data_IF_345410922452
#
_entry.id   IF_345410922452
#
_cell.length_a   1.000
_cell.length_b   1.000
_cell.length_c   1.000
_cell.angle_alpha   90.00
_cell.angle_beta   90.00
_cell.angle_gamma   90.00
#
_symmetry.space_group_name_H-M   'P 1'
#
loop_
_entity.id
_entity.type
_entity.pdbx_description
1 polymer ?
#
# COMPACT_ATOMS: atom_id res chain seq x y z
N UNK A 1 -11.42 22.28 0.31
CA UNK A 1 -9.89 22.10 1.42
C UNK A 1 -9.04 21.02 0.76
N UNK A 2 -8.02 21.25 0.41
CA UNK A 2 -7.07 20.81 -0.12
C UNK A 2 -6.91 19.32 0.72
N UNK A 3 -6.53 18.13 -0.13
CA UNK A 3 -6.46 17.06 0.29
C UNK A 3 -4.98 17.02 0.83
N UNK A 4 -4.41 17.14 2.29
CA UNK A 4 -3.04 17.45 2.50
C UNK A 4 -2.49 16.06 2.21
N UNK A 5 -2.60 14.68 2.44
CA UNK A 5 -2.04 13.61 2.08
C UNK A 5 -1.63 13.53 0.15
N UNK A 6 -2.98 14.19 -0.33
CA UNK A 6 -2.38 13.83 -1.50
C UNK A 6 -1.42 15.12 -1.82
N UNK A 7 -1.49 16.34 -1.59
CA UNK A 7 -0.10 17.64 -1.47
C UNK A 7 0.63 17.35 -1.19
N UNK A 8 0.61 16.19 0.05
CA UNK A 8 2.21 15.99 0.11
C UNK A 8 2.82 14.53 -0.41
N UNK A 9 1.87 13.68 -0.98
CA UNK A 9 2.31 12.82 -1.80
C UNK A 9 2.84 13.65 -3.45
N UNK A 10 2.47 14.49 -3.56
CA UNK A 10 2.25 15.15 -4.87
C UNK A 10 4.11 16.14 -4.67
N UNK A 11 4.10 16.25 -3.65
CA UNK A 11 5.35 17.51 -3.32
C UNK A 11 6.58 16.62 -3.03
N UNK A 12 6.42 15.20 -2.75
CA UNK A 12 7.75 14.26 -2.40
C UNK A 12 8.18 13.77 -4.00
N UNK A 13 6.61 13.41 -4.50
CA UNK A 13 6.88 13.27 -6.50
C UNK A 13 8.26 14.32 -7.22
N UNK A 14 7.33 16.03 -6.87
CA UNK A 14 8.05 16.82 -7.54
C UNK A 14 9.62 16.91 -7.07
N UNK A 15 9.72 16.79 -5.60
CA UNK A 15 11.23 16.85 -4.85
C UNK A 15 12.05 15.46 -5.97
N UNK A 16 11.24 14.44 -5.78
CA UNK A 16 12.27 13.29 -6.74
C UNK A 16 12.53 13.70 -8.14
N UNK A 17 11.53 14.06 -9.02
CA UNK A 17 11.64 14.28 -9.79
C UNK A 17 12.49 15.57 -10.05
N UNK A 18 13.01 16.88 -9.06
CA UNK A 18 13.54 17.65 -9.47
C UNK A 18 15.46 16.68 -9.21
N UNK A 19 15.37 15.98 -8.46
CA UNK A 19 16.52 15.32 -8.18
C UNK A 19 17.13 14.22 -9.67
N UNK A 20 16.14 13.29 -9.39
CA UNK A 20 16.31 12.76 -10.56
C UNK A 20 16.76 13.09 -11.99
N UNK A 21 16.42 14.59 -12.08
CA UNK A 21 16.27 15.43 -13.77
C UNK A 21 18.15 15.41 -13.37
N UNK A 22 18.91 15.99 -11.98
CA UNK A 22 20.43 16.09 -12.46
C UNK A 22 21.23 15.12 -12.67
N UNK A 23 20.29 13.76 -11.97
CA UNK A 23 21.04 12.17 -12.12
C UNK A 23 21.35 12.14 -13.94
N UNK A 24 19.83 12.10 -14.24
CA UNK A 24 20.23 12.04 -15.78
C UNK A 24 21.18 12.88 -16.70
N UNK A 25 20.85 14.40 -16.13
CA UNK A 25 21.73 15.00 -16.91
C UNK A 25 23.23 14.71 -16.92
N UNK A 26 23.81 14.93 -16.02
CA UNK A 26 25.46 14.34 -15.31
C UNK A 26 25.01 12.67 -16.53
N UNK A 27 24.65 11.81 -16.39
CA UNK A 27 24.73 10.41 -16.85
C UNK A 27 24.34 11.12 -18.63
N UNK A 28 24.04 11.79 -19.07
CA UNK A 28 23.75 12.56 -20.54
C UNK A 28 24.77 13.51 -20.92
N UNK A 29 25.78 14.00 -19.70
CA UNK A 29 26.92 14.65 -20.16
C UNK A 29 28.01 13.70 -20.65
N UNK A 30 28.20 12.70 -19.85
CA UNK A 30 29.23 12.19 -19.71
C UNK A 30 28.82 10.70 -21.19
N UNK A 31 27.91 11.16 -21.00
CA UNK A 31 27.71 9.74 -22.44
C UNK A 31 27.96 11.15 -23.86
N UNK A 32 27.53 11.95 -23.84
CA UNK A 32 27.77 12.79 -24.64
C UNK A 32 29.78 13.26 -24.83
N UNK A 33 30.14 13.48 -23.73
CA UNK A 33 31.16 13.05 -23.67
C UNK A 33 32.39 12.41 -24.30
N UNK A 34 31.87 10.62 -24.36
CA UNK A 34 32.61 9.82 -24.62
C UNK A 34 31.74 9.95 -25.68
N UNK A 35 30.91 9.94 -26.52
CA UNK A 35 30.46 10.04 -28.26
C UNK A 35 31.36 10.65 -28.81
N UNK A 36 31.13 11.87 -28.61
CA UNK A 36 32.16 13.10 -28.70
C UNK A 36 33.55 12.88 -29.34
N UNK A 37 34.25 12.11 -28.13
CA UNK A 37 35.61 11.73 -28.27
C UNK A 37 35.91 10.50 -29.09
N UNK A 38 34.68 9.51 -29.42
CA UNK A 38 34.75 8.38 -30.31
C UNK A 38 34.00 8.99 -31.68
N UNK A 39 33.49 10.02 -32.03
CA UNK A 39 33.44 10.46 -33.53
C UNK A 39 34.24 11.82 -33.57
N UNK A 40 35.00 12.41 -33.02
CA UNK A 40 36.54 12.45 -33.47
C UNK A 40 37.20 11.55 -34.04
N UNK A 41 37.61 10.68 -33.00
CA UNK A 41 38.50 9.45 -33.64
C UNK A 41 37.89 8.92 -34.60
N UNK A 42 36.43 8.34 -34.67
CA UNK A 42 36.11 8.42 -35.88
C UNK A 42 36.23 9.06 -37.23
N UNK A 43 36.29 10.33 -37.58
CA UNK A 43 35.83 11.03 -38.44
C UNK A 43 37.48 11.08 -38.98
N UNK A 44 38.64 11.29 -38.22
CA UNK A 44 40.26 11.47 -38.77
C UNK A 44 40.28 10.23 -39.78
N UNK A 45 39.56 8.88 -38.86
CA UNK A 45 40.10 7.63 -39.35
C UNK A 45 39.29 7.73 -40.65
N UNK A 46 38.22 8.21 -40.94
CA UNK A 46 36.83 8.15 -42.12
C UNK A 46 37.71 9.08 -43.30
N UNK A 47 38.38 10.41 -42.96
CA UNK A 47 38.86 11.03 -43.95
C UNK A 47 40.31 10.51 -44.13
N UNK A 48 40.68 10.02 -43.59
CA UNK A 48 42.27 8.94 -43.88
C UNK A 48 41.70 7.72 -44.95
N UNK A 49 40.70 7.12 -44.59
CA UNK A 49 39.71 6.23 -45.53
C UNK A 49 39.17 7.12 -47.00
N UNK A 50 38.73 7.60 -46.90
CA UNK A 50 38.13 8.25 -47.83
C UNK A 50 39.41 9.40 -48.91
N UNK A 51 40.48 9.44 -48.08
CA UNK A 51 41.49 10.28 -49.53
C UNK A 51 42.06 9.10 -49.50
N UNK A 52 42.06 7.88 -49.43
CA UNK A 52 42.57 6.47 -49.91
C UNK A 52 41.67 5.89 -51.33
N UNK A 53 40.52 6.62 -51.19
CA UNK A 53 38.93 6.35 -51.65
C UNK A 53 39.41 7.18 -53.17
N UNK A 54 39.63 8.02 -52.97
CA UNK A 54 39.51 9.51 -53.78
C UNK A 54 40.96 9.36 -54.61
N UNK A 55 41.98 8.96 -53.93
CA UNK A 55 43.79 8.24 -54.83
C UNK A 55 43.08 7.03 -55.69
N UNK A 56 41.63 6.30 -55.60
CA UNK A 56 41.74 4.89 -56.25
C UNK A 56 42.19 3.99 -55.48
N UNK A 57 42.68 4.20 -54.22
CA UNK A 57 43.48 2.89 -53.65
C UNK A 57 42.44 1.72 -53.13
N UNK A 58 41.58 2.27 -52.88
CA UNK A 58 40.48 1.05 -52.30
C UNK A 58 38.94 1.91 -53.87
N UNK A 59 38.34 0.74 -53.45
CA UNK A 59 36.82 0.72 -53.77
C UNK A 59 35.74 1.72 -52.98
N UNK A 60 34.63 2.05 -54.13
CA UNK A 60 33.74 2.00 -52.79
C UNK A 60 33.10 1.17 -52.05
N UNK A 61 33.39 0.41 -52.21
CA UNK A 61 32.23 -1.05 -51.63
C UNK A 61 33.50 -1.43 -50.63
N UNK A 62 34.58 -0.98 -50.69
CA UNK A 62 35.70 -1.33 -49.76
C UNK A 62 35.76 -0.31 -48.43
N UNK A 63 35.17 1.13 -49.16
CA UNK A 63 35.05 2.03 -48.18
C UNK A 63 33.72 1.73 -47.58
N UNK A 64 32.94 1.36 -48.15
CA UNK A 64 31.57 1.58 -47.49
C UNK A 64 31.66 0.05 -46.51
N UNK A 65 31.93 -1.25 -46.52
CA UNK A 65 31.97 -2.18 -46.15
C UNK A 65 33.06 -1.82 -44.33
N UNK A 66 34.31 -1.21 -44.60
CA UNK A 66 35.18 -0.31 -43.87
C UNK A 66 34.74 0.60 -42.91
N UNK A 67 33.52 1.18 -42.86
CA UNK A 67 32.52 2.00 -42.50
C UNK A 67 31.78 1.43 -41.68
N UNK A 68 30.96 0.29 -42.21
CA UNK A 68 30.46 -0.28 -41.81
C UNK A 68 31.00 -1.40 -40.64
N UNK A 69 31.55 -1.51 -41.11
CA UNK A 69 32.59 -2.51 -39.75
C UNK A 69 33.07 -2.02 -38.63
N UNK A 70 33.22 -0.53 -39.11
CA UNK A 70 33.70 0.55 -37.58
C UNK A 70 32.89 0.62 -36.31
N UNK A 71 31.52 0.60 -37.08
CA UNK A 71 30.52 0.66 -36.79
C UNK A 71 29.30 -0.93 -36.06
N UNK A 72 29.71 -1.94 -36.63
CA UNK A 72 29.11 -3.42 -36.31
C UNK A 72 30.14 -3.85 -35.37
N UNK A 73 31.22 -3.98 -35.29
CA UNK A 73 31.94 -4.90 -35.28
C UNK A 73 33.72 -4.23 -34.35
N UNK A 74 33.70 -2.80 -34.82
CA UNK A 74 34.94 -1.87 -34.21
C UNK A 74 34.67 -1.67 -32.62
N UNK A 75 36.15 -2.37 -32.20
CA UNK A 75 35.98 -2.56 -30.59
C UNK A 75 35.81 -1.39 -29.82
N UNK A 76 36.73 -0.22 -30.58
CA UNK A 76 36.25 1.15 -29.32
C UNK A 76 34.26 1.38 -29.93
N UNK A 77 33.87 1.76 -31.06
CA UNK A 77 32.55 1.73 -30.90
C UNK A 77 32.27 0.64 -30.09
N UNK A 78 31.86 -0.58 -29.44
CA UNK A 78 31.91 -1.47 -28.59
C UNK A 78 32.00 -0.85 -27.56
N UNK A 79 33.15 -0.66 -26.95
CA UNK A 79 33.16 0.04 -25.94
C UNK A 79 32.16 1.57 -25.36
N UNK A 80 32.44 2.39 -26.08
CA UNK A 80 31.58 3.96 -25.61
C UNK A 80 30.16 3.26 -26.03
N UNK A 81 29.70 2.51 -26.54
CA UNK A 81 28.10 1.90 -26.29
C UNK A 81 27.58 1.23 -24.83
N UNK A 82 29.15 0.39 -24.41
CA UNK A 82 29.43 0.13 -23.10
C UNK A 82 29.26 1.22 -22.04
N UNK A 83 29.94 1.69 -22.14
CA UNK A 83 30.27 3.34 -21.11
C UNK A 83 29.11 3.73 -21.16
N UNK A 84 28.28 4.38 -22.16
CA UNK A 84 27.22 4.76 -22.26
C UNK A 84 26.33 4.37 -22.03
N UNK A 85 25.72 2.77 -22.03
CA UNK A 85 24.55 2.11 -21.35
C UNK A 85 24.98 1.71 -20.21
N UNK A 86 26.15 2.25 -19.38
CA UNK A 86 26.05 1.52 -18.22
C UNK A 86 26.39 3.15 -17.90
N UNK A 87 26.42 4.13 -17.89
CA UNK A 87 26.04 5.42 -17.33
C UNK A 87 24.42 5.85 -17.09
N UNK A 88 23.52 5.01 -17.78
CA UNK A 88 22.16 5.53 -17.74
C UNK A 88 21.78 4.34 -16.79
N UNK A 89 22.34 3.18 -17.03
CA UNK A 89 22.13 1.86 -16.25
C UNK A 89 22.06 2.46 -14.31
N UNK A 90 23.59 3.52 -14.25
CA UNK A 90 23.75 3.52 -12.88
C UNK A 90 22.52 4.80 -12.90
N UNK A 91 22.10 5.51 -13.26
CA UNK A 91 21.30 6.96 -13.46
C UNK A 91 19.65 6.07 -12.80
N UNK A 92 19.66 5.17 -13.90
CA UNK A 92 18.48 4.35 -13.25
C UNK A 92 17.89 3.57 -11.83
N UNK A 93 19.49 3.50 -11.87
CA UNK A 93 19.63 2.99 -10.12
C UNK A 93 19.50 3.65 -9.15
N UNK A 94 19.95 4.85 -9.59
CA UNK A 94 19.75 6.16 -8.72
C UNK A 94 18.58 6.29 -8.38
N UNK A 95 17.98 6.58 -9.53
CA UNK A 95 16.41 6.77 -9.74
C UNK A 95 15.58 5.82 -8.61
N UNK A 96 16.23 4.45 -9.35
CA UNK A 96 14.83 3.30 -7.89
C UNK A 96 15.33 3.80 -6.88
N UNK A 97 16.56 3.87 -6.00
CA UNK A 97 17.36 4.21 -4.06
C UNK A 97 16.33 5.41 -3.66
N UNK A 98 16.84 6.39 -4.45
CA UNK A 98 15.90 7.68 -4.44
C UNK A 98 14.23 7.54 -4.24
N UNK A 99 13.84 7.06 -5.22
CA UNK A 99 12.54 6.28 -5.11
C UNK A 99 12.58 6.03 -3.87
N UNK A 100 12.27 4.90 -3.51
CA UNK A 100 12.64 3.38 -2.78
C UNK A 100 12.34 4.30 -1.28
N UNK A 101 13.35 5.14 -0.93
CA UNK A 101 13.74 6.20 0.04
C UNK A 101 12.72 6.65 0.32
N UNK A 102 12.14 7.49 -0.55
CA UNK A 102 10.54 8.44 -0.32
C UNK A 102 9.70 7.32 0.47
N UNK A 103 9.05 6.32 -0.64
CA UNK A 103 7.91 5.40 -0.27
C UNK A 103 7.70 5.65 1.43
N UNK A 104 8.32 4.94 2.00
CA UNK A 104 7.95 5.06 3.32
C UNK A 104 7.12 6.17 4.38
N UNK A 105 8.19 6.97 3.85
CA UNK A 105 7.36 8.61 4.05
C UNK A 105 6.23 8.95 3.28
N UNK A 106 5.92 8.85 2.31
CA UNK A 106 4.22 8.98 1.63
C UNK A 106 3.40 7.72 1.96
N UNK A 107 3.83 6.69 2.30
CA UNK A 107 3.08 5.62 3.06
C UNK A 107 2.41 5.87 4.29
N UNK A 108 3.34 6.27 5.31
CA UNK A 108 3.15 6.60 6.39
C UNK A 108 2.80 7.71 6.80
N UNK A 109 2.80 8.50 6.04
CA UNK A 109 2.12 10.02 6.24
C UNK A 109 0.36 10.11 5.56
N UNK A 110 0.28 9.02 4.46
CA UNK A 110 -0.94 8.79 4.20
C UNK A 110 -1.70 8.02 4.70
N UNK A 111 -1.05 7.10 5.96
CA UNK A 111 -1.77 6.09 6.56
C UNK A 111 -2.57 6.90 7.83
N UNK A 112 -1.47 7.78 8.28
CA UNK A 112 -1.96 8.87 9.34
C UNK A 112 -3.05 9.60 8.82
N UNK A 113 -3.02 10.10 8.00
CA UNK A 113 -3.73 11.30 6.73
C UNK A 113 -5.59 9.96 7.03
N UNK A 114 -5.15 8.90 6.55
CA UNK A 114 -6.17 8.24 6.33
C UNK A 114 -7.04 7.71 7.64
N UNK A 115 -5.95 7.59 8.95
CA UNK A 115 -6.82 7.79 9.69
C UNK A 115 -7.96 8.76 10.70
N UNK A 116 -7.35 9.83 9.87
CA UNK A 116 -7.60 11.58 10.36
C UNK A 116 -8.90 11.65 9.60
N UNK A 117 -8.76 11.13 8.36
CA UNK A 117 -10.09 10.87 7.55
C UNK A 117 -11.36 10.31 8.05
N UNK A 118 -11.09 9.12 8.53
CA UNK A 118 -11.73 7.95 9.06
C UNK A 118 -12.24 8.55 10.51
N UNK A 119 -11.83 9.33 11.15
CA UNK A 119 -11.78 10.11 12.36
C UNK A 119 -13.02 11.21 11.85
N UNK A 120 -12.86 13.09 10.77
CA UNK A 120 -13.48 13.28 10.23
C UNK A 120 -14.38 12.91 9.82
N UNK A 121 -14.69 11.95 8.94
CA UNK A 121 -16.04 11.26 8.14
C UNK A 121 -16.92 10.80 9.46
N UNK A 122 -16.53 10.23 10.20
CA UNK A 122 -17.05 9.16 11.21
C UNK A 122 -17.86 10.18 12.87
N UNK A 123 -17.07 11.72 13.04
CA UNK A 123 -17.62 12.49 13.97
C UNK A 123 -16.67 11.70 15.00
N UNK A 124 -15.95 10.78 15.19
CA UNK A 124 -15.44 9.94 16.11
C UNK A 124 -13.71 10.44 16.73
N UNK A 125 -13.56 10.72 17.23
CA UNK A 125 -12.15 10.58 17.84
C UNK A 125 -11.45 9.45 18.44
N UNK A 126 -11.42 8.58 17.12
CA UNK A 126 -10.55 7.10 17.71
C UNK A 126 -9.10 7.00 18.14
N UNK A 127 -8.82 6.21 18.69
CA UNK A 127 -7.50 5.83 18.95
C UNK A 127 -6.38 5.40 18.12
N UNK A 128 -6.12 6.03 17.00
CA UNK A 128 -4.96 6.10 16.39
C UNK A 128 -3.74 6.21 16.57
N UNK A 129 -3.19 5.11 16.32
CA UNK A 129 -1.56 5.38 16.80
C UNK A 129 -0.78 5.78 15.28
N UNK A 130 -0.03 6.99 15.17
CA UNK A 130 0.53 7.22 14.32
C UNK A 130 1.47 6.19 13.75
N UNK A 131 1.82 6.21 12.12
CA UNK A 131 2.82 5.48 11.73
C UNK A 131 4.04 5.96 11.09
N UNK A 132 5.18 5.72 11.75
CA UNK A 132 6.48 6.01 10.95
C UNK A 132 6.98 5.88 10.19
N UNK A 133 8.07 6.30 9.07
CA UNK A 133 8.42 6.16 8.04
C UNK A 133 9.48 4.80 8.41
N UNK A 134 9.99 4.16 9.27
CA UNK A 134 10.63 3.09 9.89
C UNK A 134 10.15 1.74 9.93
N UNK A 135 8.67 1.91 10.20
CA UNK A 135 7.32 1.02 10.48
C UNK A 135 7.17 0.50 8.77
N UNK A 136 6.62 1.90 8.32
CA UNK A 136 6.42 1.99 7.04
C UNK A 136 7.18 0.98 6.22
N UNK A 137 8.65 1.41 6.06
CA UNK A 137 9.98 0.87 5.84
C UNK A 137 9.75 -0.63 5.87
N UNK A 138 9.60 -0.94 6.90
CA UNK A 138 9.72 -2.82 7.45
C UNK A 138 8.36 -3.22 6.76
N UNK A 139 7.03 -2.64 6.81
CA UNK A 139 6.23 -2.79 5.88
C UNK A 139 6.09 -3.66 4.36
N UNK A 140 6.98 -2.77 3.75
CA UNK A 140 7.11 -2.24 2.77
C UNK A 140 8.49 -3.71 2.13
N UNK A 141 9.22 -4.18 3.10
CA UNK A 141 10.43 -5.28 2.67
C UNK A 141 9.92 -6.11 3.10
N UNK A 142 9.09 -6.31 4.05
CA UNK A 142 8.57 -7.83 4.33
C UNK A 142 7.13 -8.22 3.57
N UNK A 143 6.45 -7.73 2.56
CA UNK A 143 5.41 -7.36 1.73
C UNK A 143 4.17 -7.65 2.87
N UNK A 144 4.29 -6.67 3.77
CA UNK A 144 3.02 -6.48 4.38
C UNK A 144 2.28 -5.29 4.71
N UNK A 145 3.01 -4.49 3.61
CA UNK A 145 2.16 -3.31 2.65
C UNK A 145 1.37 -3.97 1.50
N UNK A 146 0.32 -3.53 1.21
CA UNK A 146 -0.27 -3.60 0.14
C UNK A 146 0.54 -3.45 -0.99
N UNK A 147 1.49 -2.65 -1.38
CA UNK A 147 2.25 -2.51 -2.53
C UNK A 147 3.51 -2.67 -1.93
N UNK A 148 4.23 -3.33 -2.99
CA UNK A 148 5.69 -3.68 -2.81
C UNK A 148 7.15 -2.54 -3.48
N UNK A 149 8.20 -2.32 -2.78
CA UNK A 149 9.04 -1.36 -3.53
C UNK A 149 9.06 -1.60 -5.54
N UNK A 150 9.39 -0.86 -5.66
CA UNK A 150 8.98 -0.22 -7.52
C UNK A 150 10.36 -0.50 -7.70
N UNK A 151 10.73 -1.54 -9.02
CA UNK A 151 11.76 -2.02 -9.37
C UNK A 151 11.38 -0.97 -10.35
N UNK A 152 12.20 0.08 -11.37
CA UNK A 152 12.96 0.56 -12.71
C UNK A 152 12.53 -0.63 -13.80
N UNK A 153 11.33 -0.80 -14.44
CA UNK A 153 10.76 -1.19 -15.11
C UNK A 153 12.13 -2.07 -16.27
N UNK A 154 12.68 -3.94 -15.94
CA UNK A 154 13.76 -4.23 -16.62
C UNK A 154 13.90 -3.68 -17.79
N UNK A 155 13.17 -3.57 -18.72
CA UNK A 155 13.50 -3.18 -20.03
C UNK A 155 14.26 -1.46 -19.83
N UNK A 156 14.63 -1.11 -19.50
CA UNK A 156 15.64 -0.32 -19.11
C UNK A 156 16.67 -0.16 -18.24
N UNK A 157 17.19 -1.87 -18.50
CA UNK A 157 18.45 -2.37 -17.63
C UNK A 157 19.67 -2.03 -18.77
N UNK A 158 20.85 -2.28 -18.58
CA UNK A 158 21.89 -1.91 -19.45
C UNK A 158 21.78 -2.62 -20.77
N UNK A 159 21.58 -3.89 -21.09
CA UNK A 159 20.95 -4.62 -22.11
C UNK A 159 19.92 -3.56 -22.97
N UNK A 160 19.24 -3.38 -22.72
CA UNK A 160 18.19 -2.74 -23.44
C UNK A 160 18.94 -1.27 -23.85
N UNK A 161 19.76 -0.52 -22.44
CA UNK A 161 20.05 0.93 -23.22
C UNK A 161 21.23 0.55 -24.26
N UNK A 162 22.23 -0.67 -24.43
CA UNK A 162 23.11 -0.74 -25.29
C UNK A 162 22.64 -1.42 -26.31
N UNK A 163 21.31 -2.03 -26.49
CA UNK A 163 20.67 -2.28 -27.94
C UNK A 163 19.88 -0.66 -28.64
N UNK A 164 19.38 0.11 -27.77
CA UNK A 164 18.92 1.22 -28.20
C UNK A 164 19.74 2.22 -28.61
N UNK A 165 20.87 2.73 -27.61
CA UNK A 165 21.83 3.50 -28.27
C UNK A 165 22.60 2.85 -29.59
N UNK A 166 23.16 1.56 -29.65
CA UNK A 166 23.94 0.75 -30.90
C UNK A 166 22.58 1.15 -32.28
N UNK A 167 21.13 0.91 -31.58
CA UNK A 167 20.45 0.98 -33.28
C UNK A 167 20.21 2.30 -33.36
N UNK A 168 20.62 3.36 -32.67
CA UNK A 168 19.90 4.94 -33.28
C UNK A 168 21.35 5.46 -33.49
N UNK A 169 22.88 5.04 -32.79
CA UNK A 169 23.84 5.45 -33.41
C UNK A 169 24.35 4.81 -34.47
N UNK A 170 24.08 3.45 -34.49
CA UNK A 170 24.74 3.07 -36.52
C UNK A 170 23.68 3.55 -37.08
N UNK A 171 22.25 3.62 -36.66
CA UNK A 171 21.52 4.50 -38.31
C UNK A 171 21.67 5.76 -38.49
N UNK A 172 22.47 6.85 -37.35
CA UNK A 172 22.59 8.43 -37.43
C UNK A 172 23.59 8.04 -38.46
N UNK A 173 25.28 7.01 -37.94
CA UNK A 173 25.81 7.00 -38.86
C UNK A 173 26.01 6.74 -40.22
N UNK A 174 24.90 5.46 -40.49
CA UNK A 174 24.77 4.97 -41.90
C UNK A 174 24.05 6.06 -42.81
N UNK A 175 23.63 7.16 -42.34
CA UNK A 175 23.07 7.96 -42.30
C UNK A 175 23.84 9.47 -43.12
N UNK A 176 25.06 9.56 -42.58
CA UNK A 176 25.49 10.21 -42.83
C UNK A 176 25.49 11.68 -42.51
N UNK A 177 24.62 11.08 -40.97
CA UNK A 177 24.20 12.77 -39.93
C UNK A 177 25.72 13.29 -39.09
N UNK A 178 25.36 14.14 -39.04
CA UNK A 178 26.52 15.09 -38.05
C UNK A 178 26.25 14.90 -36.45
N UNK A 179 27.71 15.30 -36.46
CA UNK A 179 27.91 15.10 -34.61
C UNK A 179 26.53 15.88 -34.40
N UNK A 180 26.11 16.78 -34.30
CA UNK A 180 24.83 17.42 -33.38
C UNK A 180 23.55 16.53 -33.61
N UNK A 181 23.47 16.23 -34.84
CA UNK A 181 22.16 15.54 -34.92
C UNK A 181 22.54 13.74 -34.48
N UNK A 182 23.89 12.71 -34.00
CA UNK A 182 24.08 11.72 -33.64
C UNK A 182 23.45 12.39 -31.80
N UNK A 183 24.09 13.52 -31.52
CA UNK A 183 24.21 13.48 -30.31
C UNK A 183 22.68 14.09 -29.49
N UNK A 184 21.84 14.89 -30.40
CA UNK A 184 20.38 14.05 -30.74
C UNK A 184 19.78 13.09 -30.68
N UNK A 185 20.21 12.42 -31.19
CA UNK A 185 19.92 10.21 -31.17
C UNK A 185 20.23 10.09 -29.50
N UNK A 186 21.36 10.27 -29.06
CA UNK A 186 21.37 10.10 -27.90
C UNK A 186 21.17 11.00 -26.85
N UNK A 187 20.19 11.96 -27.16
CA UNK A 187 19.61 12.49 -25.88
C UNK A 187 18.11 12.01 -25.85
N UNK A 188 17.76 11.50 -26.97
CA UNK A 188 16.31 10.73 -27.21
C UNK A 188 16.24 9.36 -26.20
N UNK A 189 17.63 8.71 -26.66
CA UNK A 189 17.59 7.84 -24.98
C UNK A 189 17.81 8.33 -23.62
N UNK A 190 18.48 9.48 -23.19
CA UNK A 190 18.29 10.21 -22.00
C UNK A 190 16.71 10.02 -22.04
N UNK A 191 16.25 10.62 -22.67
CA UNK A 191 14.84 11.60 -22.52
C UNK A 191 14.17 10.36 -21.95
N UNK A 192 13.95 9.19 -22.97
CA UNK A 192 13.20 7.54 -23.09
C UNK A 192 13.35 7.28 -21.19
N UNK A 193 14.82 7.13 -20.71
CA UNK A 193 15.00 6.44 -19.40
C UNK A 193 14.37 7.48 -18.41
N UNK A 194 14.63 8.69 -18.49
CA UNK A 194 14.20 9.99 -17.46
C UNK A 194 12.05 9.88 -17.38
N UNK A 195 11.95 10.30 -18.68
CA UNK A 195 10.57 9.88 -18.69
C UNK A 195 9.61 8.20 -17.91
N UNK A 196 10.67 7.37 -17.88
CA UNK A 196 10.52 6.33 -17.77
C UNK A 196 10.57 6.20 -16.10
N UNK A 197 11.72 6.86 -15.32
CA UNK A 197 11.75 6.64 -14.09
C UNK A 197 10.46 7.72 -13.30
N UNK A 198 10.12 8.65 -14.21
CA UNK A 198 9.55 9.77 -13.66
C UNK A 198 7.62 8.80 -13.32
N UNK A 199 7.65 8.14 -14.80
CA UNK A 199 6.13 7.68 -14.64
C UNK A 199 5.94 6.37 -14.00
N UNK A 200 7.18 5.51 -13.61
CA UNK A 200 7.28 4.86 -12.38
C UNK A 200 7.13 5.02 -10.80
N UNK A 201 7.92 6.26 -10.92
CA UNK A 201 7.55 7.22 -9.67
C UNK A 201 6.03 7.41 -9.19
N UNK A 202 5.46 8.24 -10.37
CA UNK A 202 4.02 9.02 -10.00
C UNK A 202 3.34 7.31 -9.51
N UNK A 203 3.65 6.56 -10.09
CA UNK A 203 2.98 4.98 -10.13
C UNK A 203 2.83 4.43 -8.82
N UNK A 204 4.00 4.33 -8.48
CA UNK A 204 4.67 3.80 -6.92
C UNK A 204 4.12 5.34 -6.17
N UNK A 205 4.23 6.28 -6.07
CA UNK A 205 3.89 7.22 -4.91
C UNK A 205 2.15 7.29 -4.94
N UNK A 206 2.18 7.54 -5.99
CA UNK A 206 0.18 7.18 -5.99
C UNK A 206 -0.10 5.89 -5.02
N UNK A 207 0.43 4.66 -5.53
CA UNK A 207 0.20 3.30 -4.76
C UNK A 207 0.74 3.77 -3.50
N UNK A 208 2.01 4.31 -3.44
CA UNK A 208 2.01 4.13 -1.79
C UNK A 208 1.15 5.51 -0.89
N UNK A 209 0.37 6.21 -1.29
CA UNK A 209 -0.78 7.54 -0.81
C UNK A 209 -1.75 6.67 -0.34
N UNK A 210 -2.59 6.02 -1.59
CA UNK A 210 -3.59 5.15 -1.80
C UNK A 210 -3.12 3.79 -0.62
N UNK A 211 -2.30 2.90 -1.19
CA UNK A 211 -2.38 2.11 -0.03
C UNK A 211 -2.28 2.17 2.01
N UNK A 212 -1.96 3.36 1.77
CA UNK A 212 -1.67 3.87 3.17
C UNK A 212 -2.98 3.87 4.02
N UNK A 213 -3.84 4.92 3.13
CA UNK A 213 -5.46 5.47 3.58
C UNK A 213 -6.10 4.25 3.77
N UNK A 214 -5.48 3.00 3.08
CA UNK A 214 -6.21 1.67 3.21
C UNK A 214 -6.35 1.38 4.49
N UNK A 215 -4.63 1.05 4.21
CA UNK A 215 -4.20 0.58 5.76
C UNK A 215 -4.97 1.14 7.21
N UNK A 216 -5.05 2.76 7.19
CA UNK A 216 -5.75 2.94 7.97
C UNK A 216 -7.97 2.65 7.83
N UNK A 217 -7.98 3.04 6.82
CA UNK A 217 -9.31 2.40 6.84
C UNK A 217 -9.87 0.81 7.32
N UNK A 218 -8.84 0.29 7.15
CA UNK A 218 -8.66 -1.21 7.72
C UNK A 218 -8.41 -1.44 9.40
N UNK A 219 -7.98 -0.59 10.14
CA UNK A 219 -7.76 -0.24 11.77
C UNK A 219 -8.86 0.53 11.83
N UNK A 220 -9.56 1.07 11.05
CA UNK A 220 -10.80 1.77 11.59
C UNK A 220 -12.00 1.03 11.56
N UNK A 221 -12.21 -0.02 10.63
CA UNK A 221 -13.48 -0.91 10.52
C UNK A 221 -12.77 -1.87 11.88
N UNK A 222 -11.55 -2.00 12.16
CA UNK A 222 -10.94 -3.20 13.51
C UNK A 222 -11.53 -2.74 14.39
N UNK A 223 -11.71 -1.08 14.67
CA UNK A 223 -12.24 -0.31 15.44
C UNK A 223 -14.20 -0.03 15.74
N UNK A 224 -14.74 -0.60 14.60
CA UNK A 224 -15.97 -0.89 14.68
C UNK A 224 -16.36 0.42 13.72
N UNK A 225 -15.74 1.14 13.21
CA UNK A 225 -16.26 2.19 11.86
C UNK A 225 -16.22 0.97 10.49
N UNK A 226 -17.87 1.26 9.82
CA UNK A 226 -17.87 0.82 8.66
C UNK A 226 -17.64 1.44 7.76
N UNK A 227 -16.45 1.12 6.85
CA UNK A 227 -15.55 1.97 5.99
C UNK A 227 -16.02 1.87 4.77
N UNK A 228 -15.96 2.56 3.69
CA UNK A 228 -15.93 2.77 2.54
C UNK A 228 -15.41 3.34 1.80
N UNK A 229 -14.59 3.15 0.51
CA UNK A 229 -13.48 4.00 -0.18
C UNK A 229 -14.46 4.60 -0.84
N UNK A 230 -14.09 5.93 -1.25
CA UNK A 230 -14.62 6.90 -1.97
C UNK A 230 -13.59 7.24 -3.32
N UNK A 231 -13.47 6.75 -4.58
CA UNK A 231 -12.71 7.17 -5.72
C UNK A 231 -12.51 8.74 -6.14
N UNK A 232 -11.77 9.42 -5.55
CA UNK A 232 -11.89 11.22 -6.52
C UNK A 232 -10.56 11.09 -7.41
N UNK A 233 -11.39 11.28 -8.63
CA UNK A 233 -10.46 11.61 -9.88
C UNK A 233 -9.45 12.75 -9.80
N UNK A 234 -8.48 12.66 -10.28
CA UNK A 234 -7.59 14.30 -10.78
C UNK A 234 -8.42 14.77 -12.42
N UNK A 235 -9.45 15.76 -12.13
CA UNK A 235 -10.47 15.73 -13.10
C UNK A 235 -9.80 16.87 -14.31
N UNK A 236 -8.58 16.45 -14.84
CA UNK A 236 -8.06 17.06 -16.26
C UNK A 236 -7.82 16.35 -17.28
N UNK A 237 -7.14 17.16 -18.48
CA UNK A 237 -7.17 16.57 -19.96
C UNK A 237 -6.41 15.52 -20.30
N UNK A 238 -5.52 15.18 -18.99
CA UNK A 238 -5.32 13.61 -19.13
C UNK A 238 -5.46 12.59 -18.40
N UNK A 239 -6.84 12.96 -17.70
CA UNK A 239 -7.65 11.69 -16.78
C UNK A 239 -7.70 11.08 -17.84
N UNK A 240 -7.74 9.79 -17.46
CA UNK A 240 -8.61 8.42 -18.54
C UNK A 240 -10.17 8.68 -18.20
N UNK A 241 -10.79 8.15 -19.56
CA UNK A 241 -11.95 7.92 -19.33
C UNK A 241 -12.65 7.09 -18.12
N UNK A 242 -12.00 5.66 -17.77
CA UNK A 242 -12.59 5.24 -17.22
C UNK A 242 -12.44 5.61 -15.48
N UNK A 243 -11.27 6.43 -15.57
CA UNK A 243 -11.09 7.78 -13.89
C UNK A 243 -12.14 8.23 -13.74
N UNK A 244 -12.36 9.19 -14.64
CA UNK A 244 -13.91 10.19 -15.13
C UNK A 244 -15.01 9.23 -14.61
N UNK A 245 -15.33 8.29 -15.10
CA UNK A 245 -16.72 7.78 -14.71
C UNK A 245 -16.58 6.89 -13.21
N UNK A 246 -15.23 6.83 -12.11
CA UNK A 246 -14.97 6.53 -10.87
C UNK A 246 -15.22 7.77 -10.04
N UNK A 247 -15.55 8.59 -10.12
CA UNK A 247 -15.13 9.93 -9.89
C UNK A 247 -16.59 10.06 -8.89
N UNK A 248 -16.19 9.96 -7.62
CA UNK A 248 -17.10 10.12 -6.62
C UNK A 248 -17.55 8.09 -6.94
N UNK A 249 -17.26 7.29 -7.04
CA UNK A 249 -17.51 5.90 -6.92
C UNK A 249 -17.21 5.39 -5.50
N UNK A 250 -18.25 5.03 -5.00
CA UNK A 250 -17.87 4.06 -3.87
C UNK A 250 -17.63 2.70 -3.84
N UNK A 251 -16.68 2.01 -3.19
CA UNK A 251 -16.43 0.87 -2.62
C UNK A 251 -16.63 0.48 -1.77
N UNK A 252 -16.70 -0.94 -1.26
CA UNK A 252 -16.58 -1.87 -0.39
C UNK A 252 -15.02 -1.78 -0.18
N UNK A 253 -14.70 -1.38 1.80
CA UNK A 253 -13.04 -2.07 2.24
C UNK A 253 -13.26 -2.85 2.66
N UNK A 254 -12.78 -4.88 2.58
CA UNK A 254 -12.56 -4.90 1.49
C UNK A 254 -13.08 -4.64 0.20
N UNK A 255 -12.44 -4.23 -1.21
CA UNK A 255 -13.46 -4.62 -2.05
C UNK A 255 -13.24 -3.82 -3.55
N UNK A 256 -12.92 -4.05 -4.42
CA UNK A 256 -12.66 -3.54 -5.70
C UNK A 256 -13.71 -2.37 -6.63
N UNK A 257 -12.75 -1.47 -7.68
CA UNK A 257 -13.55 -0.94 -7.93
C UNK A 257 -14.10 -1.30 -9.35
N UNK A 258 -15.01 -1.10 -10.02
CA UNK A 258 -15.12 -1.21 -11.47
C UNK A 258 -14.19 -1.34 -12.13
N UNK A 259 -13.40 -0.60 -12.39
CA UNK A 259 -12.26 -0.75 -12.77
C UNK A 259 -11.29 -1.76 -12.43
N UNK A 260 -11.19 -2.87 -11.61
CA UNK A 260 -10.36 -3.75 -11.00
C UNK A 260 -9.66 -3.44 -9.66
N UNK A 261 -9.34 -2.25 -9.68
CA UNK A 261 -8.27 -1.58 -8.77
C UNK A 261 -9.41 -1.51 -7.18
N UNK A 262 -8.39 -1.97 -6.56
CA UNK A 262 -8.85 -2.03 -5.02
C UNK A 262 -8.54 -0.21 -4.66
N UNK A 263 -7.48 0.44 -5.00
CA UNK A 263 -7.37 1.54 -4.80
C UNK A 263 -6.60 2.00 -6.21
N UNK A 264 -6.71 3.49 -6.17
CA UNK A 264 -5.37 4.18 -7.08
C UNK A 264 -3.95 3.83 -6.95
N UNK A 265 -3.42 3.36 -8.35
CA UNK A 265 -2.41 2.94 -8.25
C UNK A 265 -1.85 1.76 -7.55
N UNK A 266 -3.19 0.80 -7.68
CA UNK A 266 -2.97 -0.18 -7.07
C UNK A 266 -2.08 -1.76 -7.89
N UNK A 267 -1.45 -2.39 -7.38
CA UNK A 267 -0.41 -2.93 -8.67
C UNK A 267 -1.03 -4.59 -8.68
N UNK A 268 -1.94 -4.57 -7.88
CA UNK A 268 -2.82 -6.14 -8.39
C UNK A 268 -3.35 -5.57 -9.07
N UNK A 269 -4.34 -4.37 -9.58
CA UNK A 269 -4.86 -3.59 -10.90
C UNK A 269 -4.56 -3.83 -11.81
N UNK A 270 -5.57 -3.85 -13.57
CA UNK A 270 -5.23 -3.86 -14.77
C UNK A 270 -3.35 -2.80 -14.85
N UNK A 271 -2.83 -3.28 -15.10
CA UNK A 271 -1.65 -2.11 -15.97
C UNK A 271 -1.82 -0.84 -16.56
N UNK A 272 -2.24 -1.07 -17.15
CA UNK A 272 -3.30 0.06 -18.38
C UNK A 272 -4.24 1.26 -17.14
N UNK A 273 -4.88 0.60 -16.02
CA UNK A 273 -5.54 1.93 -14.80
C UNK A 273 -4.90 2.35 -13.68
N UNK A 274 -3.39 1.65 -13.30
CA UNK A 274 -2.42 2.37 -12.65
C UNK A 274 -1.32 3.12 -13.51
N UNK A 275 -0.93 2.86 -13.98
CA UNK A 275 0.50 3.09 -14.77
C UNK A 275 -0.35 5.10 -15.10
N UNK A 276 0.94 5.63 -13.97
CA UNK A 276 0.65 7.24 -14.72
C UNK A 276 -0.62 7.88 -13.96
N UNK A 277 -1.11 7.31 -13.03
CA UNK A 277 -2.98 7.36 -12.13
C UNK A 277 -1.86 8.78 -11.34
N UNK A 278 -3.05 9.53 -11.01
CA UNK A 278 -3.11 10.83 -9.94
C UNK A 278 -4.28 11.22 -9.02
N UNK A 279 -5.14 10.19 -9.12
CA UNK A 279 -6.18 9.66 -8.46
C UNK A 279 -6.08 9.43 -7.11
N UNK A 280 -6.47 9.64 -6.11
CA UNK A 280 -6.49 9.70 -4.40
C UNK A 280 -8.45 9.21 -4.36
N UNK A 281 -7.74 8.14 -2.79
CA UNK A 281 -9.23 7.86 -1.95
C UNK A 281 -9.71 9.11 -1.11
N UNK A 282 -10.77 9.22 -0.72
CA UNK A 282 -11.44 9.47 0.31
C UNK A 282 -12.22 8.60 1.69
N UNK A 283 -11.86 8.44 2.45
CA UNK A 283 -12.87 7.99 3.42
C UNK A 283 -14.52 8.24 3.40
N UNK A 284 -15.29 7.49 3.07
CA UNK A 284 -16.53 7.13 3.07
C UNK A 284 -16.76 6.09 3.93
N UNK A 285 -17.89 6.87 5.24
CA UNK A 285 -18.38 5.76 6.23
C UNK A 285 -19.79 5.50 5.67
N UNK A 286 -20.17 4.11 6.18
CA UNK A 286 -21.40 3.17 6.03
C UNK A 286 -22.24 3.01 6.93
N UNK A 287 -21.50 3.53 7.95
CA UNK A 287 -22.22 3.07 9.79
C UNK A 287 -21.17 3.32 10.41
N UNK A 288 -21.47 2.86 12.27
CA UNK A 288 -20.82 3.05 13.44
C UNK A 288 -21.61 1.49 13.82
N UNK A 289 -20.73 0.63 14.02
CA UNK A 289 -21.54 -0.36 14.69
C UNK A 289 -21.86 0.58 16.69
N UNK A 290 -22.95 0.00 16.87
CA UNK A 290 -23.25 0.46 18.75
C UNK A 290 -21.96 0.50 19.56
N UNK A 291 -21.53 -0.75 19.53
CA UNK A 291 -20.08 -0.58 20.54
C UNK A 291 -19.27 0.55 20.05
N UNK A 292 -18.86 0.18 18.90
CA UNK A 292 -17.91 1.96 18.34
C UNK A 292 -18.71 3.31 19.13
N UNK A 293 -19.89 3.34 18.79
CA UNK A 293 -20.67 4.99 18.76
C UNK A 293 -20.38 5.31 20.07
N UNK A 294 -20.72 4.18 21.17
CA UNK A 294 -20.61 4.14 22.77
C UNK A 294 -19.02 4.43 23.24
N UNK A 295 -17.88 3.60 22.74
CA UNK A 295 -16.36 3.49 22.85
C UNK A 295 -15.58 5.04 22.89
N UNK A 296 -15.80 5.94 21.66
CA UNK A 296 -14.90 6.93 21.40
C UNK A 296 -15.49 8.03 21.38
N UNK A 297 -14.68 9.16 22.00
CA UNK A 297 -15.74 10.12 22.41
C UNK A 297 -15.82 11.09 20.78
N UNK A 298 -16.53 12.21 20.50
CA UNK A 298 -16.48 12.78 19.70
C UNK A 298 -15.58 13.58 19.27
N UNK A 299 -14.63 13.53 17.78
CA UNK A 299 -14.00 14.30 17.28
C UNK A 299 -14.35 16.45 17.56
N UNK A 300 -13.36 16.79 17.90
CA UNK A 300 -13.88 18.34 18.72
C UNK A 300 -13.89 18.92 17.32
N UNK A 301 -14.98 19.84 16.81
CA UNK A 301 -15.35 20.71 15.91
C UNK A 301 -14.37 21.18 14.90
N UNK A 302 -14.10 21.62 14.52
CA UNK A 302 -12.78 22.22 13.37
C UNK A 302 -11.93 21.72 13.85
N UNK A 303 -11.18 20.70 14.74
CA UNK A 303 -9.84 20.53 14.88
C UNK A 303 -9.17 19.54 13.32
N UNK A 304 -8.21 20.74 13.33
CA UNK A 304 -7.10 20.23 11.71
C UNK A 304 -6.51 18.62 12.02
N UNK A 305 -6.18 18.54 10.68
CA UNK A 305 -5.32 17.19 10.46
C UNK A 305 -3.91 17.13 11.60
N UNK A 306 -3.20 18.44 11.77
CA UNK A 306 -2.23 19.00 12.61
C UNK A 306 -2.61 18.98 14.05
N UNK A 307 -3.76 19.29 14.12
CA UNK A 307 -4.06 19.11 15.83
C UNK A 307 -4.10 17.75 16.48
N UNK A 308 -4.67 16.79 15.35
CA UNK A 308 -5.35 15.65 15.40
C UNK A 308 -3.99 14.82 15.39
N UNK A 309 -2.79 15.15 14.47
CA UNK A 309 -1.43 13.77 14.98
C UNK A 309 -0.93 14.29 15.83
N UNK A 310 -0.69 16.01 16.26
CA UNK A 310 -0.31 15.92 17.61
C UNK A 310 -0.27 15.75 18.94
N UNK A 311 -2.15 14.90 19.16
CA UNK A 311 -2.54 14.42 20.00
C UNK A 311 -2.27 13.09 19.89
N UNK A 312 -1.53 12.33 18.58
CA UNK A 312 -1.62 10.82 18.99
C UNK A 312 -0.35 9.89 18.76
N UNK A 313 -0.48 9.02 20.18
CA UNK A 313 0.93 8.82 19.90
C UNK A 313 1.41 7.69 18.75
N UNK A 314 2.76 7.82 18.34
CA UNK A 314 3.93 7.41 17.45
C UNK A 314 3.68 6.26 17.54
N UNK A 315 3.07 4.88 16.76
CA UNK A 315 3.65 3.58 16.60
C UNK A 315 4.96 3.44 15.74
N UNK A 316 5.97 3.26 16.38
CA UNK A 316 6.92 2.51 16.27
C UNK A 316 6.93 1.17 15.54
N UNK A 317 7.28 0.21 15.23
CA UNK A 317 7.49 -0.87 14.63
C UNK A 317 8.59 -1.05 15.76
N UNK A 318 8.29 -1.74 16.89
CA UNK A 318 9.24 -2.55 17.81
C UNK A 318 9.62 -3.77 16.85
N UNK A 319 10.58 -3.97 16.91
CA UNK A 319 10.84 -5.56 16.62
C UNK A 319 9.56 -6.77 17.67
N UNK A 320 9.08 -6.58 18.20
CA UNK A 320 7.85 -7.40 19.14
C UNK A 320 7.01 -7.43 17.88
N UNK A 321 6.41 -6.61 16.91
CA UNK A 321 5.45 -6.96 15.90
C UNK A 321 5.44 -8.77 15.92
N UNK A 322 4.20 -9.83 16.13
CA UNK A 322 4.97 -10.69 16.36
C UNK A 322 4.03 -11.19 14.67
N UNK A 323 4.58 -12.10 14.18
CA UNK A 323 4.08 -12.75 13.37
C UNK A 323 2.70 -13.52 13.90
N UNK A 324 1.94 -13.93 12.90
CA UNK A 324 0.51 -14.84 13.49
C UNK A 324 1.79 -16.42 14.38
N UNK A 325 2.62 -16.93 13.25
CA UNK A 325 3.46 -17.87 13.76
C UNK A 325 3.98 -17.67 15.36
N UNK A 326 4.60 -16.70 15.62
CA UNK A 326 5.35 -16.28 16.58
C UNK A 326 4.41 -15.80 17.57
N UNK A 327 2.95 -15.23 17.26
CA UNK A 327 2.39 -14.79 18.07
C UNK A 327 1.70 -16.60 18.90
N UNK A 328 1.57 -17.53 18.30
CA UNK A 328 0.58 -18.98 18.46
C UNK A 328 1.47 -19.23 19.16
N UNK A 329 2.85 -18.89 19.54
CA UNK A 329 4.01 -19.98 19.91
C UNK A 329 4.23 -19.00 21.45
N UNK A 330 3.73 -18.10 21.30
CA UNK A 330 4.14 -17.54 22.94
C UNK A 330 3.29 -18.31 24.24
N UNK A 331 4.14 -18.84 25.41
CA UNK A 331 3.44 -19.10 26.45
C UNK A 331 2.26 -18.95 26.70
N UNK A 332 1.81 -17.84 26.79
CA UNK A 332 0.29 -17.11 27.34
C UNK A 332 -0.94 -17.77 26.12
N UNK A 333 -0.23 -17.99 25.10
CA UNK A 333 -0.84 -18.26 23.98
C UNK A 333 -1.11 -20.17 24.04
N UNK A 334 -0.34 -20.42 23.80
CA UNK A 334 -0.36 -21.95 24.02
C UNK A 334 -0.76 -22.50 25.32
N UNK A 335 -0.42 -21.84 26.73
CA UNK A 335 -1.48 -22.01 27.58
C UNK A 335 -2.79 -21.85 28.34
N UNK A 336 -3.15 -20.81 26.82
CA UNK A 336 -5.01 -20.55 26.24
C UNK A 336 -5.67 -22.09 25.91
N UNK A 337 -4.45 -22.49 24.75
CA UNK A 337 -5.14 -23.34 23.74
C UNK A 337 -5.28 -24.35 24.82
N UNK A 338 -4.14 -25.42 25.50
CA UNK A 338 -4.04 -25.95 26.47
C UNK A 338 -5.46 -26.01 27.39
N UNK A 339 -5.67 -24.89 28.05
CA UNK A 339 -6.70 -24.76 28.78
C UNK A 339 -8.14 -25.29 28.04
N UNK A 340 -7.70 -24.98 27.15
CA UNK A 340 -9.58 -25.36 25.98
C UNK A 340 -9.35 -26.43 24.94
N UNK A 341 -8.34 -27.48 25.26
CA UNK A 341 -8.19 -28.34 24.69
C UNK A 341 -7.80 -28.14 23.09
N UNK A 342 -7.58 -27.01 22.48
CA UNK A 342 -7.08 -26.64 21.67
C UNK A 342 -6.15 -26.89 21.06
N UNK A 343 -5.47 -27.48 19.55
CA UNK A 343 -4.18 -27.38 18.80
C UNK A 343 -4.36 -26.15 17.96
N UNK A 344 -3.02 -26.05 18.31
CA UNK A 344 -2.40 -24.84 17.44
C UNK A 344 -2.83 -23.96 16.01
N UNK A 345 -3.56 -25.29 15.04
CA UNK A 345 -4.30 -25.00 13.76
C UNK A 345 -5.90 -24.81 14.34
N UNK A 346 -6.20 -25.31 15.07
CA UNK A 346 -7.32 -24.75 15.24
C UNK A 346 -7.78 -22.89 16.10
N UNK A 347 -6.71 -22.75 17.05
CA UNK A 347 -6.20 -21.32 17.79
C UNK A 347 -5.96 -20.53 16.68
N UNK A 348 -5.16 -21.03 15.39
CA UNK A 348 -4.82 -20.11 14.03
C UNK A 348 -6.40 -19.96 13.24
N UNK A 349 -6.96 -20.91 13.32
CA UNK A 349 -8.21 -20.98 12.40
C UNK A 349 -9.16 -20.27 12.89
N UNK A 350 -9.37 -20.26 14.24
CA UNK A 350 -10.26 -19.12 14.89
C UNK A 350 -10.08 -17.75 14.77
N UNK A 351 -8.18 -17.13 15.38
CA UNK A 351 -8.00 -15.99 14.97
C UNK A 351 -8.58 -15.28 13.57
N UNK A 352 -7.39 -16.11 12.72
CA UNK A 352 -7.84 -16.23 11.44
C UNK A 352 -9.09 -15.76 10.82
N UNK A 353 -10.44 -16.65 10.98
CA UNK A 353 -11.92 -16.27 11.06
C UNK A 353 -12.50 -14.75 11.89
N UNK A 354 -12.01 -14.63 12.80
CA UNK A 354 -11.98 -13.57 13.61
C UNK A 354 -11.74 -12.11 13.24
N UNK A 355 -10.57 -12.37 12.34
CA UNK A 355 -10.09 -11.16 11.86
C UNK A 355 -10.59 -10.66 10.15
N UNK A 356 -11.03 -11.72 9.84
CA UNK A 356 -11.40 -11.56 8.72
C UNK A 356 -13.25 -11.19 8.77
N UNK A 357 -13.65 -11.25 9.56
CA UNK A 357 -15.32 -11.11 9.83
C UNK A 357 -15.02 -9.73 10.50
N UNK A 358 -13.86 -9.30 11.06
CA UNK A 358 -13.40 -7.59 11.67
C UNK A 358 -12.80 -7.03 10.06
N UNK A 359 -13.10 -7.40 9.24
CA UNK A 359 -12.12 -6.45 8.43
C UNK A 359 -10.69 -6.75 8.32
N UNK A 360 -9.97 -7.37 9.15
CA UNK A 360 -8.67 -7.06 9.66
C UNK A 360 -7.81 -7.69 8.79
N UNK A 361 -6.89 -7.87 7.45
CA UNK A 361 -6.55 -8.41 7.06
C UNK A 361 -4.79 -9.25 8.14
N UNK A 362 -4.24 -10.60 7.53
CA UNK A 362 -3.38 -11.46 8.38
C UNK A 362 -2.25 -10.42 8.07
N UNK A 363 -1.85 -9.54 7.28
CA UNK A 363 -1.07 -8.13 7.45
C UNK A 363 -1.20 -7.07 8.47
N UNK A 364 -2.43 -6.91 9.15
CA UNK A 364 -2.67 -5.60 9.99
C UNK A 364 -2.46 -6.25 11.36
N UNK A 365 -3.08 -7.45 11.17
CA UNK A 365 -2.44 -8.26 12.83
C UNK A 365 -1.38 -8.03 12.99
N UNK A 366 -0.13 -8.52 12.47
CA UNK A 366 1.19 -8.23 12.48
C UNK A 366 1.61 -6.71 13.03
N UNK A 367 0.85 -5.97 12.26
CA UNK A 367 1.30 -3.87 12.82
C UNK A 367 -0.01 -4.13 14.04
N UNK A 368 -0.38 -4.72 14.43
CA UNK A 368 -0.97 -4.74 15.92
C UNK A 368 -0.19 -4.44 17.16
N UNK A 369 -0.56 -3.63 17.88
CA UNK A 369 0.34 -3.74 19.08
C UNK A 369 0.14 -4.98 19.90
N UNK A 370 1.23 -5.85 20.74
CA UNK A 370 0.94 -6.74 21.65
C UNK A 370 -0.04 -6.74 22.34
N UNK A 371 -1.09 -5.75 23.33
CA UNK A 371 -2.55 -5.70 23.33
C UNK A 371 -2.95 -5.90 22.53
N UNK A 372 -3.09 -5.22 21.16
CA UNK A 372 -4.71 -5.16 20.45
C UNK A 372 -4.32 -6.49 19.92
N UNK A 373 -3.14 -7.42 19.44
CA UNK A 373 -2.82 -8.77 19.35
C UNK A 373 -3.66 -9.93 20.14
N UNK A 374 -3.25 -9.54 21.88
CA UNK A 374 -3.87 -10.03 22.78
C UNK A 374 -5.60 -10.05 22.82
N UNK A 375 -5.77 -8.50 22.52
CA UNK A 375 -7.28 -8.67 22.41
C UNK A 375 -8.14 -9.50 21.12
N UNK A 376 -7.77 -9.27 19.98
CA UNK A 376 -7.78 -10.32 19.05
C UNK A 376 -8.33 -11.58 18.95
N UNK A 377 -7.44 -11.68 19.92
CA UNK A 377 -7.19 -13.13 20.51
C UNK A 377 -7.95 -13.86 21.26
N UNK A 378 -8.20 -13.37 22.38
CA UNK A 378 -9.21 -13.00 23.24
C UNK A 378 -10.77 -13.04 22.80
N UNK A 379 -10.62 -12.24 21.91
CA UNK A 379 -12.00 -12.32 21.00
C UNK A 379 -12.67 -13.12 20.14
N UNK A 380 -11.45 -13.77 19.54
CA UNK A 380 -11.76 -14.87 18.83
C UNK A 380 -11.99 -16.19 19.39
N UNK A 381 -10.99 -16.02 21.03
CA UNK A 381 -11.63 -17.41 21.41
C UNK A 381 -13.02 -17.06 22.36
N UNK A 382 -13.66 -16.29 22.28
CA UNK A 382 -14.62 -15.72 23.27
C UNK A 382 -16.40 -15.98 22.25
N UNK A 383 -15.90 -15.29 21.16
CA UNK A 383 -16.83 -15.73 20.19
C UNK A 383 -16.79 -17.04 19.63
N UNK A 384 -15.86 -18.22 19.09
CA UNK A 384 -15.92 -19.64 19.47
C UNK A 384 -16.34 -20.34 20.61
N UNK A 385 -16.26 -19.80 21.49
CA UNK A 385 -16.66 -20.84 22.72
C UNK A 385 -18.10 -20.21 23.06
N UNK A 386 -19.25 -18.70 22.66
CA UNK A 386 -20.18 -18.54 22.56
C UNK A 386 -20.74 -19.61 21.43
N UNK A 387 -20.12 -19.41 20.67
CA UNK A 387 -20.79 -20.06 19.08
C UNK A 387 -21.66 -22.10 19.85
N UNK A 388 -20.30 -22.76 20.27
CA UNK A 388 -20.10 -23.68 20.92
C UNK A 388 -21.18 -23.45 22.14
N UNK A 389 -21.34 -22.93 22.87
CA UNK A 389 -22.54 -22.68 24.45
C UNK A 389 -23.92 -22.78 23.52
N UNK A 390 -23.76 -21.87 22.82
CA UNK A 390 -24.79 -22.00 22.08
C UNK A 390 -25.23 -23.15 21.21
N UNK A 391 -24.96 -23.60 20.52
CA UNK A 391 -25.05 -24.99 19.80
C UNK A 391 -25.42 -26.11 21.04
N UNK A 392 -24.68 -26.34 22.05
CA UNK A 392 -24.68 -26.73 23.35
C UNK A 392 -26.13 -26.60 23.81
N UNK A 393 -26.28 -25.68 24.20
CA UNK A 393 -27.88 -24.80 24.47
C UNK A 393 -28.98 -25.32 23.49
N UNK A 394 -29.23 -25.15 22.46
CA UNK A 394 -29.81 -25.19 21.46
C UNK A 394 -30.66 -23.81 21.14
N UNK A 395 -29.72 -22.83 21.54
CA UNK A 395 -29.76 -21.45 21.14
C UNK A 395 -28.94 -20.92 19.78
N UNK A 396 -29.40 -19.89 19.26
CA UNK A 396 -29.26 -19.40 17.68
C UNK A 396 -28.87 -18.01 18.14
N UNK A 397 -28.17 -17.57 17.14
CA UNK A 397 -27.32 -16.23 17.06
C UNK A 397 -28.56 -15.24 17.19
N UNK A 398 -29.78 -15.07 16.69
CA UNK A 398 -30.81 -14.23 16.63
C UNK A 398 -31.56 -13.98 17.99
N UNK A 399 -31.20 -15.31 18.34
CA UNK A 399 -32.24 -15.17 20.64
C UNK A 399 -31.26 -14.91 21.13
N UNK A 400 -29.78 -15.09 20.89
CA UNK A 400 -28.86 -14.35 21.61
C UNK A 400 -28.99 -12.68 21.39
N UNK A 401 -28.37 -12.13 20.21
CA UNK A 401 -28.26 -11.33 19.57
C UNK A 401 -29.71 -9.98 20.13
N UNK A 402 -31.15 -10.78 20.29
CA UNK A 402 -32.33 -10.22 21.12
C UNK A 402 -32.30 -9.82 22.07
N UNK A 403 -31.63 -10.97 22.90
CA UNK A 403 -31.79 -10.88 24.33
C UNK A 403 -30.35 -9.55 24.47
N UNK A 404 -30.28 -9.37 23.80
CA UNK A 404 -28.46 -7.90 24.12
C UNK A 404 -29.59 -6.76 23.92
N UNK A 405 -30.33 -7.04 23.17
CA UNK A 405 -30.45 -5.63 22.25
C UNK A 405 -32.17 -5.30 22.32
N UNK A 406 -32.74 -6.09 22.83
CA UNK A 406 -34.22 -5.96 23.31
C UNK A 406 -34.49 -7.03 24.74
N UNK A 407 -33.70 -6.64 25.68
CA UNK A 407 -33.96 -7.49 27.06
C UNK A 407 -35.52 -7.27 27.64
N UNK A 408 -36.31 -8.03 27.92
CA UNK A 408 -37.46 -7.63 28.42
C UNK A 408 -37.12 -7.32 30.27
N UNK A 409 -36.16 -7.69 30.77
CA UNK A 409 -35.37 -7.51 32.03
C UNK A 409 -33.70 -7.86 31.78
N UNK A 410 -33.65 -6.01 32.40
CA UNK A 410 -31.79 -6.04 32.10
C UNK A 410 -31.56 -5.62 33.72
N UNK A 411 -30.85 -6.98 34.65
CA UNK A 411 -30.62 -6.59 35.86
C UNK A 411 -29.23 -5.16 36.00
N UNK A 412 -29.56 -4.39 37.54
CA UNK A 412 -28.07 -3.91 37.69
C UNK A 412 -26.30 -4.32 37.39
N UNK A 413 -25.96 -4.23 36.80
CA UNK A 413 -24.17 -4.40 37.09
C UNK A 413 -23.92 -4.78 38.48
N UNK A 414 -23.55 -6.45 38.22
CA UNK A 414 -23.17 -6.40 39.89
C UNK A 414 -21.11 -6.99 39.86
N UNK A 415 -20.68 -6.85 40.84
CA UNK A 415 -18.99 -7.17 40.84
C UNK A 415 -18.98 -7.65 41.77
N UNK A 416 -18.05 -8.34 41.21
CA UNK A 416 -17.40 -9.87 41.75
C UNK A 416 -16.14 -9.63 42.99
N UNK A 417 -16.12 -10.60 43.68
CA UNK A 417 -14.75 -10.03 44.80
C UNK A 417 -13.49 -10.05 43.93
N UNK A 418 -13.57 -10.46 42.68
CA UNK A 418 -12.01 -9.91 41.74
C UNK A 418 -12.45 -9.13 41.05
N UNK A 419 -13.38 -8.24 41.26
CA UNK A 419 -13.51 -6.59 40.82
C UNK A 419 -14.04 -7.27 39.16
N UNK A 420 -14.61 -7.60 38.67
CA UNK A 420 -14.90 -8.36 37.82
C UNK A 420 -16.31 -8.13 37.54
N UNK A 421 -17.01 -7.39 36.55
CA UNK A 421 -18.30 -6.58 36.48
C UNK A 421 -19.09 -7.74 35.63
N UNK A 422 -20.54 -8.12 35.73
CA UNK A 422 -21.24 -8.69 34.89
C UNK A 422 -22.76 -7.98 34.77
N UNK A 423 -23.47 -8.36 33.81
CA UNK A 423 -24.82 -8.07 33.77
C UNK A 423 -25.65 -8.92 33.40
N UNK A 424 -27.00 -9.30 33.57
CA UNK A 424 -27.68 -10.33 33.60
C UNK A 424 -29.00 -9.29 32.91
N UNK A 425 -29.02 -9.93 31.53
CA UNK A 425 -29.81 -9.67 30.25
C UNK A 425 -31.12 -11.04 30.42
N UNK A 426 -32.16 -10.63 30.35
CA UNK A 426 -33.46 -11.65 30.11
C UNK A 426 -33.91 -10.85 28.99
N UNK A 427 -33.69 -11.82 27.86
CA UNK A 427 -34.72 -12.24 26.79
C UNK A 427 -36.00 -12.94 26.90
N UNK A 428 -36.48 -12.91 25.75
CA UNK A 428 -37.77 -13.87 25.28
C UNK A 428 -37.36 -14.98 24.98
N UNK A 429 -36.10 -15.53 24.63
CA UNK A 429 -36.38 -17.11 24.41
C UNK A 429 -34.84 -17.45 24.84
N UNK A 430 -34.14 -16.05 24.99
CA UNK A 430 -32.10 -16.08 25.58
C UNK A 430 -32.34 -15.29 27.30
N UNK A 431 -31.41 -15.93 28.34
CA UNK A 431 -30.78 -15.28 28.91
C UNK A 431 -29.72 -15.05 29.00
N UNK A 432 -28.36 -13.74 28.64
CA UNK A 432 -27.38 -13.59 28.93
C UNK A 432 -26.72 -12.68 29.64
N UNK A 433 -25.37 -13.63 30.19
CA UNK A 433 -24.85 -12.29 31.02
C UNK A 433 -23.91 -11.92 30.35
N UNK A 434 -23.28 -10.66 30.42
CA UNK A 434 -22.46 -9.69 29.62
C UNK A 434 -21.48 -9.10 30.85
N UNK A 435 -20.63 -8.87 30.40
CA UNK A 435 -19.50 -8.33 30.96
C UNK A 435 -20.16 -6.46 30.63
N UNK A 436 -20.90 -5.59 31.27
CA UNK A 436 -21.14 -4.42 30.83
C UNK A 436 -20.24 -3.35 30.36
N UNK A 437 -19.00 -3.68 30.49
CA UNK A 437 -17.71 -2.44 30.05
C UNK A 437 -16.40 -3.12 28.98
N UNK A 438 -17.11 -4.46 28.44
CA UNK A 438 -16.33 -4.98 27.62
C UNK A 438 -17.97 -5.39 26.35
N UNK A 439 -18.66 -5.79 26.77
CA UNK A 439 -20.08 -6.18 26.03
C UNK A 439 -19.29 -8.30 25.66
N UNK A 440 -18.41 -8.36 26.60
CA UNK A 440 -18.00 -9.54 26.20
C UNK A 440 -19.30 -10.71 26.97
N UNK A 441 -19.69 -11.79 26.15
CA UNK A 441 -20.80 -12.71 26.99
C UNK A 441 -20.30 -13.46 27.93
N UNK A 442 -20.53 -13.78 28.94
CA UNK A 442 -19.78 -14.28 30.09
C UNK A 442 -20.64 -16.03 30.14
N UNK A 443 -21.51 -15.76 29.79
CA UNK A 443 -23.05 -17.36 29.84
C UNK A 443 -24.07 -16.92 29.35
N UNK A 444 -24.81 -17.96 28.18
CA UNK A 444 -25.67 -17.51 28.20
C UNK A 444 -26.92 -18.83 28.45
N UNK A 445 -28.23 -19.30 28.25
CA UNK A 445 -28.99 -19.93 28.33
C UNK A 445 -30.21 -19.75 28.16
N UNK A 446 -31.43 -20.95 27.96
CA UNK A 446 -32.50 -20.36 27.05
C UNK A 446 -33.13 -19.59 28.50
N UNK A 447 -34.29 -18.82 28.19
CA UNK A 447 -35.34 -18.11 28.85
C UNK A 447 -36.45 -19.28 29.58
N UNK A 448 -36.02 -19.11 30.97
CA UNK A 448 -36.87 -20.44 31.55
C UNK A 448 -38.36 -20.00 31.61
N UNK A 449 -39.40 -21.01 31.60
CA UNK A 449 -40.78 -20.45 31.96
C UNK A 449 -41.28 -19.50 33.20
N UNK A 450 -39.89 -19.63 34.28
CA UNK A 450 -40.93 -18.78 35.31
C UNK A 450 -39.72 -17.66 35.72
N UNK A 451 -38.49 -16.80 34.37
CA UNK A 451 -38.67 -16.17 34.11
C UNK A 451 -39.58 -15.29 32.97
N UNK A 452 -39.62 -15.93 31.68
CA UNK A 452 -40.76 -15.36 30.87
C UNK A 452 -42.22 -15.05 31.80
N UNK A 453 -43.16 -15.97 32.53
CA UNK A 453 -43.68 -15.76 33.71
C UNK A 453 -43.53 -14.31 34.52
N UNK A 454 -42.55 -14.03 35.14
CA UNK A 454 -41.97 -13.23 35.74
C UNK A 454 -41.55 -11.66 35.03
N UNK A 455 -41.42 -11.79 33.45
CA UNK A 455 -40.69 -9.95 32.93
C UNK A 455 -42.07 -9.94 31.81
N UNK A 456 -43.28 -10.68 31.43
CA UNK A 456 -44.63 -10.70 30.96
C UNK A 456 -44.50 -11.21 29.47
N UNK A 457 -43.77 -12.38 29.60
CA UNK A 457 -44.01 -12.89 27.90
C UNK A 457 -45.33 -14.12 28.03
N UNK A 458 -45.42 -14.80 28.98
CA UNK A 458 -46.70 -15.78 29.55
C UNK A 458 -47.41 -15.55 30.55
N UNK A 459 -48.87 -15.58 29.96
CA UNK A 459 -50.07 -15.79 30.82
C UNK A 459 -50.25 -17.13 31.60
#
# INVERSE_FOLDING_TARGET
MGDYGHDYADGQLAAFEAEVADVYRQAEQQARKDLDAFLEEFRERDDEKRAELEAGQISERAYADWRRSQMMTGLRYQQVLDQVAEAYSNANEVAVAALNGRLPDVYAENANYGGWQACEASGLDVSFSLMDASTAQHMLMTGEALIAPPALNVAKDLAWNRKLLASQLTQGVLLGESIPKLAKRVQRVTGSNYAAAVRTARTAVTGAENAGRVHSYGVARAMGIKMQKEWQATLDGRTRHTHRKLDKAKAPDPGKFANGCRFPGDPQGPYSEICNCRCTLVAAIDGIDQDGAERWSRLPPGMTYEQWKAGKPVYRHDSSGRTMGEFMQQPSVQKSLEKRGMTEAQGRKALSEHLKASGTSGHVFRTMQKSEQQQAWRSALASKHAEERMAERGLTRSEVDDAIANPLHAFEPTTDSQGRRAQKLVGASATVVVNPDTGVIITMYKTGRRERRRYGLDE
#
